data_IF_155864912808
#
_entry.id   IF_155864912808
#
_cell.length_a   1.000
_cell.length_b   1.000
_cell.length_c   1.000
_cell.angle_alpha   90.00
_cell.angle_beta   90.00
_cell.angle_gamma   90.00
#
_symmetry.space_group_name_H-M   'P 1'
#
loop_
_entity.id
_entity.type
_entity.pdbx_description
1 polymer ?
#
# COMPACT_ATOMS: atom_id res chain seq x y z
N UNK A 1 26.52 9.96 -12.13
CA UNK A 1 25.09 9.58 -11.17
C UNK A 1 25.47 8.39 -10.04
N UNK A 2 25.17 9.11 -8.71
CA UNK A 2 25.19 8.11 -7.64
C UNK A 2 24.42 6.69 -7.88
N UNK A 3 24.80 5.55 -7.83
CA UNK A 3 24.15 4.77 -7.74
C UNK A 3 23.24 4.09 -6.93
N UNK A 4 21.86 4.12 -6.66
CA UNK A 4 21.06 3.50 -5.73
C UNK A 4 20.50 2.17 -5.67
N UNK A 5 21.19 2.08 -4.50
CA UNK A 5 20.55 0.03 -4.20
C UNK A 5 19.90 0.06 -3.36
N UNK A 6 18.78 -1.20 -3.41
CA UNK A 6 18.06 -1.57 -2.30
C UNK A 6 18.64 -2.40 -0.97
N UNK A 7 18.83 -2.05 0.04
CA UNK A 7 19.53 -2.66 0.76
C UNK A 7 18.66 -3.70 2.08
N UNK A 8 17.55 -3.19 2.16
CA UNK A 8 16.53 -4.52 2.47
C UNK A 8 15.46 -4.30 2.07
N UNK A 9 14.10 -5.44 2.38
CA UNK A 9 12.89 -4.81 1.84
C UNK A 9 11.72 -5.53 2.96
N UNK A 10 10.77 -5.42 3.36
CA UNK A 10 9.91 -5.77 4.29
C UNK A 10 8.90 -5.06 4.03
N UNK A 11 7.52 -6.18 4.28
CA UNK A 11 6.18 -6.12 4.26
C UNK A 11 5.35 -6.64 5.64
N UNK A 12 4.41 -6.05 5.98
CA UNK A 12 3.59 -6.78 7.19
C UNK A 12 2.68 -7.80 5.69
N UNK A 13 1.61 -8.96 6.18
CA UNK A 13 0.88 -9.11 5.58
C UNK A 13 0.05 -8.57 5.44
N UNK A 14 -0.84 -8.61 4.11
CA UNK A 14 -2.33 -8.12 3.71
C UNK A 14 -3.28 -8.29 4.43
N UNK A 15 -3.87 -7.99 5.33
CA UNK A 15 -5.05 -8.11 5.55
C UNK A 15 -6.86 -7.57 5.04
N UNK A 16 -7.29 -8.47 5.14
CA UNK A 16 -8.72 -8.09 4.52
C UNK A 16 -9.15 -7.17 5.26
N UNK A 17 -10.32 -6.16 4.11
CA UNK A 17 -11.31 -5.13 4.62
C UNK A 17 -11.71 -5.92 6.09
N UNK A 18 -11.98 -5.23 7.49
CA UNK A 18 -12.21 -5.55 8.69
C UNK A 18 -11.67 -6.91 9.08
N UNK A 19 -10.64 -7.52 8.62
CA UNK A 19 -9.71 -8.67 8.78
C UNK A 19 -9.56 -8.67 10.03
N UNK A 20 -7.86 -8.73 10.21
CA UNK A 20 -6.79 -9.05 11.09
C UNK A 20 -6.51 -7.46 11.22
N UNK A 21 -6.37 -6.44 10.30
CA UNK A 21 -5.41 -5.16 10.98
C UNK A 21 -6.98 -4.21 11.41
N UNK A 22 -8.06 -4.90 11.05
CA UNK A 22 -9.49 -3.74 11.39
C UNK A 22 -9.25 -2.74 12.52
N UNK A 23 -8.23 -2.63 13.50
CA UNK A 23 -8.44 -1.85 14.88
C UNK A 23 -7.22 -1.46 14.78
N UNK A 24 -5.93 -1.53 13.66
CA UNK A 24 -4.24 -1.67 13.80
C UNK A 24 -4.29 -0.22 13.04
N UNK A 25 -3.55 1.20 13.88
CA UNK A 25 -3.47 2.08 13.03
C UNK A 25 -2.57 2.13 11.81
N UNK A 26 -2.67 2.65 10.41
CA UNK A 26 -1.59 1.85 9.48
C UNK A 26 0.06 2.81 10.43
N UNK A 27 0.07 3.69 10.81
CA UNK A 27 1.31 3.72 11.36
C UNK A 27 2.38 3.05 12.12
N UNK A 28 1.13 1.92 12.85
CA UNK A 28 1.82 0.93 13.77
C UNK A 28 2.03 -0.03 12.68
N UNK A 29 1.40 -0.33 11.66
CA UNK A 29 2.24 -1.28 10.59
C UNK A 29 3.23 -1.05 9.86
N UNK A 30 3.61 0.41 9.84
CA UNK A 30 4.60 1.36 9.16
C UNK A 30 5.49 0.86 9.88
N UNK A 31 5.60 1.04 11.19
CA UNK A 31 6.69 0.97 12.33
C UNK A 31 7.03 -0.34 12.43
N UNK A 32 6.15 -1.36 12.16
CA UNK A 32 6.56 -2.52 12.16
C UNK A 32 7.27 -3.16 11.21
N UNK A 33 6.87 -2.11 10.01
CA UNK A 33 7.64 -2.64 8.82
C UNK A 33 9.34 -2.17 8.68
N UNK A 34 9.31 -0.83 9.43
CA UNK A 34 10.78 0.13 9.29
C UNK A 34 11.47 -0.97 10.40
N UNK A 35 10.84 -1.01 11.54
CA UNK A 35 11.88 -2.18 12.50
C UNK A 35 12.75 -3.40 11.64
N UNK A 36 11.69 -3.77 11.06
CA UNK A 36 12.34 -4.95 10.29
C UNK A 36 13.03 -4.62 9.03
N UNK A 37 13.20 -3.50 8.26
CA UNK A 37 14.04 -2.87 7.04
C UNK A 37 15.53 -2.92 7.88
N UNK A 38 15.35 -1.73 9.08
CA UNK A 38 16.54 -1.62 9.74
C UNK A 38 17.26 -3.06 10.02
N UNK A 39 16.74 -3.93 10.59
CA UNK A 39 17.25 -5.41 11.30
C UNK A 39 17.74 -6.15 9.91
N UNK A 40 17.10 -5.99 8.90
CA UNK A 40 17.23 -7.05 7.91
C UNK A 40 18.45 -5.95 7.02
N UNK A 41 18.77 -5.01 7.24
CA UNK A 41 19.68 -4.43 6.67
C UNK A 41 21.27 -4.66 7.75
N UNK A 42 20.96 -4.97 8.91
CA UNK A 42 21.82 -5.20 9.76
C UNK A 42 22.70 -3.74 10.25
N UNK A 43 21.70 -2.09 10.26
CA UNK A 43 22.38 -1.25 10.55
C UNK A 43 21.58 -0.81 11.70
N UNK A 44 22.42 -0.10 12.29
CA UNK A 44 21.75 0.84 13.53
C UNK A 44 20.73 1.91 13.00
N UNK A 45 19.24 1.56 14.13
CA UNK A 45 18.40 2.24 14.27
C UNK A 45 18.34 3.91 13.97
N UNK A 46 19.92 4.44 14.15
CA UNK A 46 20.30 5.65 14.10
C UNK A 46 20.87 6.53 13.32
N UNK A 47 20.92 5.33 12.21
CA UNK A 47 21.95 5.70 10.75
C UNK A 47 20.98 6.35 10.19
N UNK A 48 19.50 5.83 9.96
CA UNK A 48 18.60 6.28 8.95
C UNK A 48 18.10 7.23 9.04
N UNK A 49 18.60 8.12 7.82
CA UNK A 49 18.50 10.19 8.09
C UNK A 49 17.02 10.50 7.86
N UNK A 50 16.59 9.70 6.99
CA UNK A 50 14.86 10.03 6.44
C UNK A 50 13.84 8.86 6.03
N UNK A 51 12.69 9.32 6.42
CA UNK A 51 11.74 8.20 6.56
C UNK A 51 10.87 9.00 5.44
N UNK A 52 9.90 8.27 4.37
CA UNK A 52 9.24 8.65 2.71
C UNK A 52 8.35 7.72 3.17
N UNK A 53 7.14 8.03 4.03
CA UNK A 53 5.75 6.53 3.54
C UNK A 53 4.39 7.67 2.83
N UNK A 54 4.23 6.59 1.69
CA UNK A 54 3.13 7.11 0.89
C UNK A 54 1.63 6.32 2.04
N UNK A 55 0.93 7.41 2.15
CA UNK A 55 -0.54 7.01 2.86
C UNK A 55 -1.55 7.60 2.26
N UNK A 56 -2.47 7.30 1.78
CA UNK A 56 -3.78 8.05 0.74
C UNK A 56 -4.63 8.53 2.12
N UNK A 57 -5.18 7.26 3.10
CA UNK A 57 -6.30 7.73 3.90
C UNK A 57 -6.03 8.39 5.30
N UNK A 58 -5.77 9.21 5.14
CA UNK A 58 -5.17 10.18 6.16
C UNK A 58 -6.14 10.87 7.52
N UNK A 59 -7.22 11.17 6.79
CA UNK A 59 -8.31 11.45 7.42
C UNK A 59 -8.49 10.82 9.25
N UNK A 60 -8.50 11.72 9.84
CA UNK A 60 -8.80 11.83 11.41
C UNK A 60 -7.10 10.85 11.92
N UNK A 61 -6.06 10.74 11.46
CA UNK A 61 -5.29 9.99 11.37
C UNK A 61 -3.66 10.32 12.79
N UNK A 62 -4.38 11.79 12.89
CA UNK A 62 -3.35 12.47 13.76
C UNK A 62 -2.45 13.02 12.67
N UNK A 63 -1.71 13.96 13.67
CA UNK A 63 -0.12 14.76 12.49
C UNK A 63 0.54 13.88 11.83
N UNK A 64 0.90 13.90 10.53
CA UNK A 64 2.26 13.19 9.56
C UNK A 64 2.16 11.91 9.96
N UNK A 65 1.44 10.86 9.60
CA UNK A 65 1.01 9.41 9.84
C UNK A 65 2.68 9.15 10.02
N UNK A 66 3.46 9.43 8.61
CA UNK A 66 4.56 8.93 8.55
C UNK A 66 5.87 8.99 9.54
N UNK A 67 5.87 9.89 9.83
CA UNK A 67 6.38 10.80 11.20
C UNK A 67 6.10 9.84 12.66
N UNK A 68 4.73 9.68 12.90
CA UNK A 68 4.17 8.64 13.74
C UNK A 68 4.83 7.30 13.79
N UNK A 69 4.87 6.68 12.28
CA UNK A 69 5.46 5.52 12.21
C UNK A 69 7.22 5.37 12.40
N UNK A 70 7.62 6.14 11.93
CA UNK A 70 9.32 6.55 12.13
C UNK A 70 9.32 6.70 13.67
N UNK A 71 9.01 7.22 14.35
CA UNK A 71 9.63 7.84 15.64
C UNK A 71 8.61 6.70 16.68
N UNK A 72 7.89 5.53 16.86
CA UNK A 72 6.81 4.23 17.03
C UNK A 72 8.20 3.31 16.66
N UNK A 73 9.00 3.07 15.46
CA UNK A 73 9.71 2.20 15.19
C UNK A 73 11.23 2.79 16.28
N UNK A 74 11.57 3.87 16.70
CA UNK A 74 12.57 3.99 17.66
C UNK A 74 13.46 4.13 16.48
N UNK A 75 13.20 5.32 15.14
CA UNK A 75 14.00 6.10 14.38
C UNK A 75 14.48 7.32 14.95
N UNK A 76 15.79 7.61 14.59
CA UNK A 76 15.99 8.95 15.14
C UNK A 76 15.22 10.26 15.50
N UNK A 77 14.94 10.69 16.44
CA UNK A 77 13.60 12.31 16.42
C UNK A 77 14.20 13.56 15.94
N UNK A 78 15.66 13.31 15.15
CA UNK A 78 16.69 14.43 14.65
C UNK A 78 16.34 14.04 13.01
N UNK A 79 15.91 12.61 12.92
CA UNK A 79 15.95 12.58 11.20
C UNK A 79 14.50 12.95 11.15
N UNK A 80 14.66 13.74 9.47
CA UNK A 80 13.00 13.91 9.19
C UNK A 80 12.09 12.62 8.58
N UNK A 81 11.48 13.13 8.48
CA UNK A 81 9.83 11.91 8.16
C UNK A 81 8.62 12.87 7.65
N UNK A 82 8.24 12.47 6.53
CA UNK A 82 7.30 12.97 6.06
C UNK A 82 6.34 11.91 5.00
N UNK A 83 5.22 12.17 5.00
CA UNK A 83 4.07 11.46 3.83
C UNK A 83 4.02 11.59 2.76
N UNK A 84 3.47 11.19 1.77
CA UNK A 84 3.00 11.67 0.32
C UNK A 84 1.68 10.70 0.17
N UNK A 85 1.07 11.38 -1.00
CA UNK A 85 -0.16 10.82 -1.12
C UNK A 85 -0.27 11.04 -2.91
N UNK A 86 -0.17 10.08 -3.06
CA UNK A 86 -0.11 9.83 -5.27
C UNK A 86 -1.04 8.72 -5.42
N UNK A 87 -2.21 8.44 -4.38
CA UNK A 87 -2.99 7.50 -4.23
C UNK A 87 -2.40 6.06 -4.30
N UNK A 88 -2.56 5.41 -5.39
CA UNK A 88 -2.18 3.95 -5.70
C UNK A 88 -0.59 3.90 -5.52
N UNK A 89 0.01 4.93 -6.28
CA UNK A 89 1.15 4.95 -6.69
C UNK A 89 1.91 5.49 -5.26
N UNK A 90 1.59 6.29 -4.24
CA UNK A 90 2.04 6.64 -2.93
C UNK A 90 3.52 5.80 -2.87
N UNK A 91 3.13 4.16 -2.28
CA UNK A 91 4.14 3.64 -2.13
C UNK A 91 5.30 3.80 -2.64
N UNK A 92 5.41 3.68 -3.99
CA UNK A 92 6.19 3.50 -4.92
C UNK A 92 6.81 4.31 -5.66
N UNK A 93 6.36 5.83 -5.05
CA UNK A 93 6.47 6.87 -5.54
C UNK A 93 7.96 7.32 -4.70
N UNK A 94 7.29 7.34 -3.15
CA UNK A 94 7.92 7.40 -2.06
C UNK A 94 9.56 6.46 -2.36
N UNK A 95 9.93 5.55 -2.90
CA UNK A 95 10.83 4.58 -3.48
C UNK A 95 11.70 5.56 -4.22
N UNK A 96 11.26 6.19 -5.45
CA UNK A 96 11.72 7.13 -6.33
C UNK A 96 12.24 8.26 -6.06
N UNK A 97 11.33 8.91 -4.86
CA UNK A 97 11.96 10.01 -4.37
C UNK A 97 13.10 9.68 -3.15
N UNK A 98 12.85 8.44 -2.79
CA UNK A 98 13.83 8.66 -1.98
C UNK A 98 15.36 8.16 -2.55
N UNK A 99 14.81 7.41 -3.64
CA UNK A 99 16.55 7.51 -4.84
C UNK A 99 16.97 8.49 -5.27
N UNK A 100 15.60 9.30 -5.43
CA UNK A 100 16.50 10.93 -5.67
C UNK A 100 17.11 12.26 -4.70
N UNK A 101 16.36 11.63 -3.47
CA UNK A 101 17.91 12.33 -2.39
C UNK A 101 18.83 11.75 -2.00
N UNK A 102 19.06 10.48 -2.03
CA UNK A 102 20.27 9.30 -2.07
C UNK A 102 20.92 10.31 -3.52
N UNK A 103 20.39 10.06 -4.87
CA UNK A 103 21.38 10.54 -5.73
C UNK A 103 22.20 12.05 -5.75
N UNK A 104 21.15 12.89 -5.10
CA UNK A 104 21.21 13.90 -4.93
C UNK A 104 22.30 14.64 -3.76
N UNK A 105 22.24 13.58 -2.77
CA UNK A 105 23.16 13.77 -1.38
C UNK A 105 22.59 14.87 -0.13
N UNK A 106 21.10 14.50 -0.57
CA UNK A 106 20.26 15.08 0.60
C UNK A 106 20.09 14.52 1.20
N UNK A 107 20.10 12.92 1.54
CA UNK A 107 20.40 11.86 2.82
C UNK A 107 21.05 10.84 1.83
N UNK A 108 21.79 10.17 3.20
CA UNK A 108 22.60 8.72 3.03
C UNK A 108 21.97 7.60 3.04
N UNK A 109 21.06 7.49 3.85
CA UNK A 109 19.89 6.06 4.20
C UNK A 109 18.46 6.34 4.11
N UNK A 110 17.63 6.28 3.41
CA UNK A 110 16.08 6.57 3.40
C UNK A 110 15.77 5.02 3.51
N UNK A 111 14.35 5.11 4.57
CA UNK A 111 13.50 4.53 4.48
C UNK A 111 12.46 4.64 3.20
N UNK A 112 11.21 3.95 2.51
CA UNK A 112 10.76 4.58 1.36
C UNK A 112 9.83 3.23 1.76
N UNK A 113 8.38 3.57 1.53
CA UNK A 113 7.61 2.66 1.24
C UNK A 113 6.01 2.93 1.12
N UNK A 114 5.48 2.59 2.10
CA UNK A 114 4.06 2.90 2.30
C UNK A 114 3.15 2.33 3.45
N UNK A 115 2.14 2.66 3.87
CA UNK A 115 1.21 2.13 4.70
C UNK A 115 -0.26 2.69 4.74
N UNK A 116 -1.29 1.58 4.75
CA UNK A 116 -2.71 1.78 5.11
C UNK A 116 -3.32 1.17 5.59
N UNK A 117 -4.34 1.47 6.22
CA UNK A 117 -5.29 1.09 6.55
C UNK A 117 -6.35 1.17 5.95
N UNK A 118 -7.86 1.09 5.14
CA UNK A 118 -9.11 1.04 4.90
C UNK A 118 -9.68 0.81 5.50
N UNK A 119 -9.66 -0.44 6.17
CA UNK A 119 -10.57 -0.76 7.45
C UNK A 119 -11.11 0.31 8.55
N UNK A 120 -9.72 1.44 9.00
CA UNK A 120 -9.87 2.40 10.24
C UNK A 120 -10.09 3.60 9.07
N UNK A 121 -10.77 3.87 7.76
CA UNK A 121 -11.06 4.92 7.67
C UNK A 121 -12.30 5.22 8.28
N UNK A 122 -12.34 7.11 8.30
CA UNK A 122 -13.60 7.45 8.70
C UNK A 122 -14.60 7.70 8.24
N UNK A 123 -15.46 8.02 8.54
CA UNK A 123 -16.89 8.95 7.96
C UNK A 123 -16.57 10.25 8.01
N UNK A 124 -16.48 11.43 7.42
CA UNK A 124 -16.31 12.63 7.19
C UNK A 124 -17.73 13.68 7.28
N UNK A 125 -17.29 14.99 8.29
CA UNK A 125 -18.64 15.97 7.57
C UNK A 125 -18.25 16.87 8.05
N UNK A 126 -18.60 18.28 7.41
CA UNK A 126 -18.17 19.32 7.86
C UNK A 126 -18.95 20.34 8.62
N UNK A 127 -18.64 19.79 10.13
CA UNK A 127 -19.51 20.73 10.50
C UNK A 127 -19.08 21.84 11.35
N UNK A 128 -18.01 22.52 10.97
CA UNK A 128 -17.04 23.70 12.02
C UNK A 128 -17.94 25.18 11.69
N UNK A 129 -18.81 25.36 10.74
CA UNK A 129 -19.94 26.37 10.69
C UNK A 129 -21.17 25.91 11.14
N UNK A 130 -21.12 24.63 11.89
CA UNK A 130 -22.54 23.99 12.36
C UNK A 130 -23.87 24.15 11.35
N UNK A 131 -24.53 23.40 11.56
CA UNK A 131 -25.89 22.98 10.17
C UNK A 131 -26.84 23.69 11.33
N UNK A 132 -27.28 24.43 10.16
CA UNK A 132 -28.31 25.54 10.85
C UNK A 132 -29.69 24.95 11.14
N UNK A 133 -30.13 24.15 9.84
CA UNK A 133 -31.60 23.71 10.21
C UNK A 133 -30.92 22.24 8.26
N UNK A 134 -32.26 21.04 8.93
CA UNK A 134 -31.93 20.38 7.48
C UNK A 134 -31.06 18.80 8.15
N UNK A 135 -30.90 18.04 7.18
CA UNK A 135 -29.93 16.85 7.10
C UNK A 135 -28.79 17.08 7.11
N UNK A 136 -27.72 16.08 7.66
CA UNK A 136 -26.69 16.09 7.45
C UNK A 136 -26.22 14.40 6.99
N UNK A 137 -25.19 15.09 5.93
CA UNK A 137 -24.60 13.21 5.53
C UNK A 137 -23.09 13.51 5.94
N UNK A 138 -23.19 12.02 6.23
CA UNK A 138 -21.61 11.42 6.42
C UNK A 138 -20.85 11.15 5.52
N UNK A 139 -19.98 11.15 4.68
CA UNK A 139 -18.85 11.07 3.48
C UNK A 139 -17.83 9.80 3.74
N UNK A 140 -17.94 8.51 3.45
CA UNK A 140 -17.38 7.73 3.27
C UNK A 140 -16.05 8.29 2.59
N UNK A 141 -14.63 8.51 3.57
CA UNK A 141 -13.53 9.11 2.96
C UNK A 141 -12.78 7.80 2.57
N UNK A 142 -12.64 6.63 2.72
CA UNK A 142 -12.10 5.36 1.58
C UNK A 142 -12.54 5.66 0.46
N UNK A 143 -13.78 5.85 0.15
CA UNK A 143 -14.37 5.89 -1.51
C UNK A 143 -13.95 7.37 -1.50
N UNK A 144 -14.65 8.42 -0.89
CA UNK A 144 -14.37 9.58 -1.47
C UNK A 144 -12.69 10.33 -2.29
N UNK A 145 -11.65 9.70 -1.13
CA UNK A 145 -10.14 10.59 -0.86
C UNK A 145 -9.75 9.12 -1.66
N UNK A 146 -10.08 7.77 -1.64
CA UNK A 146 -9.41 6.32 -2.66
C UNK A 146 -9.69 6.46 -3.53
N UNK A 147 -11.11 6.42 -3.93
CA UNK A 147 -11.49 5.18 -4.50
C UNK A 147 -12.61 5.74 -5.78
N UNK A 148 -12.54 7.81 -5.57
CA UNK A 148 -14.06 8.58 -6.48
C UNK A 148 -13.45 8.97 -6.92
N UNK A 149 -12.93 8.93 -8.48
CA UNK A 149 -12.89 10.17 -9.85
C UNK A 149 -13.28 11.28 -9.11
N UNK A 150 -12.47 12.27 -8.92
CA UNK A 150 -12.62 13.68 -8.73
C UNK A 150 -12.82 14.31 -9.75
N UNK A 151 -13.01 13.91 -11.34
CA UNK A 151 -13.13 15.04 -12.32
C UNK A 151 -14.47 14.25 -13.03
N UNK A 152 -14.75 12.70 -13.23
CA UNK A 152 -15.56 12.39 -13.81
C UNK A 152 -16.92 11.91 -12.84
N UNK A 153 -16.74 11.94 -11.30
CA UNK A 153 -17.46 12.00 -10.17
C UNK A 153 -18.23 10.15 -10.61
N UNK A 154 -17.26 9.82 -10.72
CA UNK A 154 -17.95 8.00 -10.35
C UNK A 154 -16.66 6.80 -9.74
N UNK A 155 -17.04 6.02 -9.36
CA UNK A 155 -16.19 5.15 -8.72
C UNK A 155 -15.08 4.50 -9.45
N UNK A 156 -13.80 3.91 -8.94
CA UNK A 156 -12.80 3.88 -10.42
C UNK A 156 -13.03 2.38 -10.47
N UNK A 157 -14.08 1.72 -10.14
CA UNK A 157 -14.37 1.14 -10.82
C UNK A 157 -14.69 0.54 -12.23
N UNK A 158 -15.59 1.84 -12.72
CA UNK A 158 -16.09 2.85 -13.97
C UNK A 158 -14.72 3.04 -14.90
N UNK A 159 -13.61 3.37 -14.36
CA UNK A 159 -12.50 3.60 -15.18
C UNK A 159 -11.88 1.91 -15.35
N UNK A 160 -11.90 0.90 -14.92
CA UNK A 160 -11.95 -0.32 -15.17
C UNK A 160 -12.74 -0.80 -16.38
N UNK A 161 -14.07 -0.31 -16.19
CA UNK A 161 -14.96 -0.92 -17.60
C UNK A 161 -14.77 0.12 -18.69
N UNK A 162 -14.19 1.31 -18.57
CA UNK A 162 -14.06 2.05 -19.79
C UNK A 162 -12.36 1.60 -20.45
N UNK A 163 -11.72 1.08 -19.74
CA UNK A 163 -10.57 0.45 -20.48
C UNK A 163 -10.94 -1.18 -21.16
N UNK A 164 -12.15 -1.75 -19.89
CA UNK A 164 -12.13 -3.06 -20.54
C UNK A 164 -13.23 -2.94 -22.04
N UNK A 165 -14.09 -1.67 -22.30
CA UNK A 165 -15.23 -1.03 -23.30
C UNK A 165 -14.04 -0.92 -24.68
N UNK A 166 -12.80 0.18 -23.80
CA UNK A 166 -11.71 0.45 -25.13
C UNK A 166 -11.06 -0.41 -25.65
N UNK A 167 -10.51 -1.10 -25.07
CA UNK A 167 -9.52 -2.15 -25.24
C UNK A 167 -9.99 -3.85 -25.59
N UNK A 168 -11.72 -3.88 -25.17
CA UNK A 168 -12.25 -5.16 -25.94
C UNK A 168 -11.93 -6.39 -25.03
N UNK A 169 -11.90 -6.14 -23.67
CA UNK A 169 -11.27 -7.17 -22.41
C UNK A 169 -12.47 -7.36 -21.53
N UNK A 170 -12.77 -8.83 -22.64
CA UNK A 170 -14.01 -9.82 -22.21
C UNK A 170 -14.34 -10.07 -20.52
N UNK A 171 -15.38 -10.30 -20.57
CA UNK A 171 -15.77 -10.41 -18.77
C UNK A 171 -15.09 -11.88 -18.49
N UNK A 172 -14.54 -12.69 -19.49
CA UNK A 172 -14.34 -14.20 -19.69
C UNK A 172 -12.59 -14.00 -19.27
N UNK A 173 -12.46 -12.79 -20.27
CA UNK A 173 -10.62 -12.70 -20.08
C UNK A 173 -10.57 -12.24 -18.15
N UNK A 174 -11.46 -11.29 -17.97
CA UNK A 174 -10.75 -10.62 -16.73
C UNK A 174 -11.29 -12.19 -15.77
N UNK A 175 -12.25 -13.19 -15.57
CA UNK A 175 -12.02 -13.71 -14.64
C UNK A 175 -11.32 -15.09 -14.75
N UNK A 176 -11.06 -15.56 -16.06
CA UNK A 176 -9.47 -16.50 -16.43
C UNK A 176 -8.67 -15.63 -15.65
N UNK A 177 -7.82 -14.84 -15.60
CA UNK A 177 -6.81 -13.52 -15.25
C UNK A 177 -7.19 -13.57 -13.58
N UNK A 178 -8.21 -13.32 -13.25
CA UNK A 178 -8.34 -13.60 -11.74
C UNK A 178 -8.12 -15.14 -10.97
N UNK A 179 -8.83 -16.22 -11.75
CA UNK A 179 -8.22 -17.45 -11.39
C UNK A 179 -7.32 -17.94 -11.29
N UNK A 180 -5.99 -17.67 -12.26
CA UNK A 180 -4.85 -17.23 -13.07
C UNK A 180 -3.99 -16.82 -11.43
N UNK A 181 -4.94 -15.47 -11.17
CA UNK A 181 -4.14 -14.87 -9.94
C UNK A 181 -3.93 -15.32 -8.66
N UNK A 182 -5.12 -16.00 -8.22
CA UNK A 182 -5.37 -16.91 -7.26
C UNK A 182 -4.64 -17.59 -6.96
N UNK A 183 -5.00 -18.79 -7.70
CA UNK A 183 -4.15 -19.87 -7.78
C UNK A 183 -2.53 -19.87 -7.83
N UNK A 184 -2.16 -18.69 -8.82
CA UNK A 184 -0.40 -18.52 -8.50
C UNK A 184 -0.59 -18.09 -6.92
N UNK A 185 -1.44 -17.31 -6.56
CA UNK A 185 -1.25 -16.76 -4.95
C UNK A 185 -1.06 -17.90 -3.82
N UNK A 186 -1.81 -19.07 -4.15
CA UNK A 186 -2.16 -20.20 -3.64
C UNK A 186 -0.68 -20.76 -3.21
N UNK A 187 -0.57 -21.09 -4.73
CA UNK A 187 0.58 -22.07 -4.66
C UNK A 187 1.90 -21.22 -4.44
N UNK A 188 2.08 -19.98 -4.29
CA UNK A 188 3.33 -19.08 -3.56
C UNK A 188 3.47 -19.19 -1.70
N UNK A 189 2.04 -19.08 -1.00
CA UNK A 189 1.79 -19.45 -0.17
C UNK A 189 2.10 -20.73 0.54
N UNK A 190 1.49 -21.77 0.19
CA UNK A 190 1.34 -23.38 0.01
C UNK A 190 3.30 -23.46 0.34
N UNK A 191 3.89 -22.96 -1.08
CA UNK A 191 5.36 -23.07 -1.09
C UNK A 191 6.60 -22.48 -0.63
N UNK A 192 5.54 -21.41 0.33
CA UNK A 192 6.26 -20.52 1.49
C UNK A 192 7.14 -19.40 0.78
N UNK A 193 6.89 -18.72 -0.34
CA UNK A 193 7.56 -18.29 -0.72
C UNK A 193 7.40 -16.21 -0.31
N UNK A 194 6.52 -16.53 0.30
CA UNK A 194 6.14 -14.85 0.81
C UNK A 194 7.02 -14.96 2.35
N UNK A 195 7.66 -15.84 3.08
CA UNK A 195 8.15 -16.11 3.95
C UNK A 195 9.54 -15.03 4.57
N UNK A 196 10.36 -14.63 2.88
CA UNK A 196 11.48 -13.59 3.44
C UNK A 196 10.87 -12.71 3.45
N UNK A 197 9.74 -11.58 3.18
CA UNK A 197 9.04 -10.63 2.59
C UNK A 197 8.55 -10.18 3.81
N UNK A 198 7.71 -11.26 4.62
CA UNK A 198 6.60 -11.10 5.46
C UNK A 198 7.30 -10.52 6.43
N UNK A 199 6.73 -9.32 7.60
CA UNK A 199 7.59 -9.61 8.87
C UNK A 199 6.00 -9.47 9.56
N UNK A 200 5.29 -10.50 10.54
CA UNK A 200 4.85 -10.98 11.36
C UNK A 200 4.64 -9.71 12.20
N UNK A 201 3.12 -9.55 12.10
CA UNK A 201 2.85 -8.56 13.19
C UNK A 201 1.64 -9.27 14.27
N UNK A 202 1.88 -8.57 15.35
CA UNK A 202 1.27 -8.81 17.10
C UNK A 202 0.22 -8.23 16.86
N UNK A 203 -1.15 -8.50 16.70
CA UNK A 203 -2.57 -7.84 17.32
C UNK A 203 -2.43 -7.96 18.32
N UNK A 204 -2.64 -7.21 19.65
CA UNK A 204 -2.84 -7.06 21.28
C UNK A 204 -4.87 -7.30 20.92
N UNK A 205 -5.65 -8.29 21.42
CA UNK A 205 -7.10 -8.46 21.59
C UNK A 205 -7.13 -8.87 23.52
N UNK A 206 -8.40 -8.10 23.69
CA UNK A 206 -8.73 -8.55 24.97
C UNK A 206 -8.29 -9.89 25.47
N UNK A 207 -8.22 -10.74 24.08
CA UNK A 207 -8.28 -12.30 24.99
C UNK A 207 -6.97 -13.03 24.72
N UNK A 208 -5.68 -12.42 24.52
CA UNK A 208 -4.64 -12.43 24.23
C UNK A 208 -4.17 -12.25 22.80
N UNK A 209 -2.42 -12.26 22.34
CA UNK A 209 -1.91 -11.73 21.30
C UNK A 209 -2.17 -12.91 20.61
N UNK A 210 -2.46 -12.20 18.96
CA UNK A 210 -2.53 -13.22 17.86
C UNK A 210 -1.52 -12.16 17.12
N UNK A 211 -0.85 -13.80 16.60
CA UNK A 211 0.36 -13.44 15.27
C UNK A 211 -0.35 -13.78 13.98
N UNK A 212 -0.62 -12.66 13.16
CA UNK A 212 -0.59 -13.09 11.87
C UNK A 212 0.75 -12.71 10.72
N UNK A 213 1.04 -13.47 10.31
CA UNK A 213 1.77 -13.71 9.66
C UNK A 213 1.50 -14.56 7.92
N UNK A 214 0.35 -14.30 7.56
CA UNK A 214 -0.57 -15.08 6.42
C UNK A 214 -1.13 -13.99 5.58
N UNK A 215 -0.88 -13.38 3.99
CA UNK A 215 -2.03 -12.45 3.51
C UNK A 215 -3.68 -14.21 3.40
N UNK A 216 -4.36 -12.19 3.98
CA UNK A 216 -5.58 -12.91 4.41
C UNK A 216 -6.87 -13.33 3.00
N UNK A 217 -6.25 -12.61 2.17
CA UNK A 217 -7.17 -12.10 0.79
C UNK A 217 -7.12 -13.12 0.00
N UNK A 218 -6.00 -14.14 0.27
CA UNK A 218 -5.88 -15.33 -1.03
C UNK A 218 -7.35 -16.20 -0.70
N UNK A 219 -7.80 -16.45 -2.09
CA UNK A 219 -8.90 -17.27 -1.85
C UNK A 219 -8.53 -18.78 -2.19
N UNK A 220 -8.31 -19.36 -1.48
CA UNK A 220 -7.66 -20.87 -2.05
C UNK A 220 -8.55 -21.91 -3.16
N UNK A 221 -8.37 -22.25 -3.78
CA UNK A 221 -9.45 -23.41 -4.80
C UNK A 221 -10.39 -22.33 -5.58
N UNK A 222 -9.96 -21.10 -5.83
CA UNK A 222 -10.83 -20.56 -6.33
C UNK A 222 -11.07 -21.42 -8.47
N UNK A 223 -12.02 -20.80 -8.47
CA UNK A 223 -12.45 -21.82 -9.90
C UNK A 223 -13.33 -20.62 -10.55
N UNK A 224 -13.63 -20.70 -12.02
CA UNK A 224 -13.90 -19.82 -13.48
C UNK A 224 -15.34 -20.15 -12.85
N UNK A 225 -16.16 -21.17 -12.67
CA UNK A 225 -17.48 -21.49 -12.44
C UNK A 225 -17.88 -20.62 -10.98
N UNK A 226 -17.01 -20.38 -10.12
CA UNK A 226 -17.32 -19.82 -8.88
C UNK A 226 -17.04 -18.07 -9.25
N UNK A 227 -16.83 -17.87 -10.26
CA UNK A 227 -16.22 -16.35 -10.65
C UNK A 227 -17.12 -15.85 -11.70
N UNK A 228 -18.09 -16.62 -12.44
CA UNK A 228 -18.70 -16.04 -13.78
C UNK A 228 -20.23 -16.14 -12.88
N UNK A 229 -20.34 -16.83 -11.52
CA UNK A 229 -21.38 -16.38 -11.03
C UNK A 229 -21.62 -15.28 -10.45
N UNK A 230 -20.54 -14.59 -9.97
CA UNK A 230 -20.61 -12.92 -9.10
C UNK A 230 -21.48 -12.06 -10.59
N UNK A 231 -21.87 -11.00 -10.01
CA UNK A 231 -22.62 -10.21 -10.79
C UNK A 231 -21.84 -8.57 -10.83
N UNK A 232 -22.11 -8.04 -11.82
CA UNK A 232 -20.96 -6.62 -11.83
C UNK A 232 -20.95 -5.82 -10.53
N UNK A 233 -20.04 -5.26 -10.29
CA UNK A 233 -19.91 -4.46 -9.04
C UNK A 233 -20.02 -2.72 -8.97
N UNK A 234 -20.00 -2.50 -10.37
CA UNK A 234 -19.88 -1.11 -11.12
C UNK A 234 -21.11 -0.60 -11.36
N UNK A 235 -21.35 -1.28 -12.27
CA UNK A 235 -22.49 -0.80 -13.94
C UNK A 235 -23.49 -2.44 -13.84
N UNK A 236 -24.47 -1.72 -13.96
CA UNK A 236 -25.91 -2.56 -14.24
C UNK A 236 -25.36 -3.89 -15.46
N UNK A 237 -24.58 -3.64 -16.50
CA UNK A 237 -24.55 -4.61 -17.37
C UNK A 237 -22.93 -4.90 -17.84
N UNK A 238 -22.00 -4.67 -16.93
CA UNK A 238 -20.32 -4.29 -16.35
C UNK A 238 -20.25 -5.67 -16.73
N UNK A 239 -18.85 -5.57 -16.98
CA UNK A 239 -17.77 -6.60 -16.55
C UNK A 239 -17.34 -7.24 -15.54
N UNK A 240 -16.70 -5.55 -14.80
CA UNK A 240 -15.77 -6.32 -13.50
C UNK A 240 -16.59 -6.70 -12.39
N UNK A 241 -16.09 -7.43 -11.63
CA UNK A 241 -16.82 -8.24 -10.38
C UNK A 241 -15.93 -7.98 -9.26
N UNK A 242 -16.63 -8.33 -7.95
CA UNK A 242 -15.82 -8.38 -6.57
C UNK A 242 -14.85 -9.08 -6.95
N UNK A 243 -15.06 -10.70 -7.91
CA UNK A 243 -13.89 -11.59 -8.01
C UNK A 243 -12.55 -11.09 -8.80
N UNK A 244 -12.78 -9.86 -9.82
CA UNK A 244 -11.71 -9.94 -10.72
C UNK A 244 -11.40 -8.54 -10.80
N UNK A 245 -11.52 -8.03 -9.74
CA UNK A 245 -11.30 -6.55 -9.02
C UNK A 245 -10.67 -6.90 -7.93
N UNK A 246 -9.49 -5.93 -7.37
CA UNK A 246 -8.55 -6.08 -6.15
C UNK A 246 -9.94 -6.08 -5.02
N UNK A 247 -8.98 -6.35 -3.64
CA UNK A 247 -10.51 -6.04 -2.70
C UNK A 247 -9.97 -4.70 -1.86
N UNK A 248 -10.36 -4.36 -1.07
CA UNK A 248 -10.13 -3.49 -0.10
C UNK A 248 -8.99 -4.29 0.94
N UNK A 249 -7.86 -3.35 1.53
CA UNK A 249 -7.14 -4.43 2.09
C UNK A 249 -6.10 -3.28 3.45
N UNK A 250 -5.62 -3.41 3.91
CA UNK A 250 -4.91 -3.11 5.35
C UNK A 250 -3.10 -3.18 5.29
N UNK A 251 -2.10 -3.06 5.74
CA UNK A 251 -0.79 -3.45 5.20
C UNK A 251 0.01 -2.41 4.79
N UNK A 252 1.30 -2.58 5.26
CA UNK A 252 2.30 -1.89 5.11
C UNK A 252 3.47 -2.78 4.53
N UNK A 253 4.49 -1.84 3.51
CA UNK A 253 5.61 -2.24 3.00
C UNK A 253 6.51 -0.99 2.69
N UNK A 254 7.68 -1.28 2.35
CA UNK A 254 8.83 -0.68 2.38
C UNK A 254 10.37 -1.26 2.55
N UNK A 255 11.12 -0.45 1.60
CA UNK A 255 12.76 -0.78 1.35
C UNK A 255 13.27 0.35 2.02
N UNK A 256 14.98 -0.12 2.69
CA UNK A 256 15.81 0.32 2.75
C UNK A 256 16.56 0.99 1.41
N UNK A 257 16.87 2.11 1.37
CA UNK A 257 17.77 2.53 0.30
C UNK A 257 19.36 3.54 0.82
N UNK A 258 19.81 3.14 0.06
CA UNK A 258 21.38 4.03 0.20
C UNK A 258 22.33 3.79 -1.01
N UNK A 259 23.31 4.71 -0.99
CA UNK A 259 24.12 4.37 -2.32
C UNK A 259 24.88 3.23 -2.32
N UNK A 260 25.30 2.43 -3.45
CA UNK A 260 26.26 1.18 -3.67
C UNK A 260 27.48 1.68 -2.93
N UNK A 261 28.04 2.78 -2.96
CA UNK A 261 29.14 2.98 -2.07
C UNK A 261 29.21 3.10 -0.76
N UNK A 262 27.87 3.40 -0.09
CA UNK A 262 27.35 3.19 1.34
C UNK A 262 27.50 1.52 1.69
N UNK A 263 26.63 0.94 1.12
CA UNK A 263 26.16 -0.27 0.71
C UNK A 263 27.97 -1.02 1.07
N UNK A 264 29.01 -1.33 0.38
CA UNK A 264 29.79 -1.44 0.04
C UNK A 264 30.88 -1.59 1.11
N UNK A 265 30.60 0.29 1.48
CA UNK A 265 31.39 0.38 2.81
C UNK A 265 31.16 -0.50 3.97
N UNK A 266 29.48 -0.57 4.34
CA UNK A 266 28.87 -1.36 5.27
C UNK A 266 28.96 -2.99 4.96
N UNK A 267 29.68 -3.36 4.12
CA UNK A 267 29.65 -5.01 3.79
C UNK A 267 28.42 -5.63 3.29
N UNK A 268 27.07 -4.55 3.09
CA UNK A 268 26.10 -5.12 2.70
C UNK A 268 25.38 -5.66 1.41
N UNK A 269 25.03 -6.65 1.16
CA UNK A 269 25.04 -7.18 0.02
C UNK A 269 23.27 -7.08 -0.56
N UNK A 270 23.09 -5.52 -1.95
CA UNK A 270 22.43 -5.39 -1.89
C UNK A 270 21.12 -6.07 -2.62
N UNK A 271 20.43 -5.93 -2.49
CA UNK A 271 18.86 -6.86 -3.05
C UNK A 271 18.83 -6.50 -4.50
N UNK A 272 19.06 -5.07 -5.24
CA UNK A 272 18.82 -4.92 -6.38
C UNK A 272 19.23 -3.18 -6.35
N UNK A 273 19.63 -3.01 -7.23
CA UNK A 273 20.13 -1.48 -8.43
C UNK A 273 18.70 -0.74 -8.69
N UNK A 274 18.59 0.03 -8.11
CA UNK A 274 17.25 1.25 -8.96
C UNK A 274 18.06 1.52 -10.11
N UNK A 275 17.75 0.58 -11.60
CA UNK A 275 18.21 1.29 -13.16
C UNK A 275 17.98 2.90 -13.25
N UNK A 276 16.38 2.66 -13.07
CA UNK A 276 15.38 4.18 -13.56
C UNK A 276 13.99 4.09 -12.90
N UNK A 277 13.50 5.17 -13.08
CA UNK A 277 11.75 5.13 -12.40
C UNK A 277 11.61 6.40 -13.37
N UNK A 278 9.85 6.12 -13.89
CA UNK A 278 9.25 7.43 -14.47
C UNK A 278 7.86 7.06 -13.88
N UNK A 279 7.22 8.69 -14.04
CA UNK A 279 6.05 9.16 -13.93
C UNK A 279 5.18 9.61 -14.79
N UNK A 280 3.91 8.80 -15.35
CA UNK A 280 3.27 9.35 -16.20
C UNK A 280 1.31 9.78 -15.79
N UNK A 281 1.23 11.07 -16.70
CA UNK A 281 -0.09 11.54 -16.50
C UNK A 281 -1.00 10.63 -17.51
N UNK A 282 -2.23 10.33 -17.17
CA UNK A 282 -3.52 9.84 -18.48
C UNK A 282 -4.18 10.66 -18.20
N UNK A 283 -5.14 10.46 -19.46
CA UNK A 283 -6.92 10.48 -18.98
C UNK A 283 -7.71 9.96 -17.54
N UNK A 284 -8.22 10.74 -16.94
CA UNK A 284 -8.54 9.88 -15.71
C UNK A 284 -9.68 9.40 -15.94
N UNK A 285 -10.55 8.75 -16.70
CA UNK A 285 -11.01 8.15 -17.35
C UNK A 285 -10.42 6.49 -17.45
N UNK A 286 -9.53 6.54 -17.77
CA UNK A 286 -8.65 5.14 -17.99
C UNK A 286 -7.37 5.34 -16.82
N UNK A 287 -7.46 6.01 -15.84
CA UNK A 287 -5.79 5.68 -15.32
C UNK A 287 -5.54 4.06 -14.87
N UNK A 288 -6.24 3.25 -15.16
CA UNK A 288 -5.54 2.04 -14.91
C UNK A 288 -4.77 1.43 -16.17
N UNK A 289 -4.63 2.02 -17.24
CA UNK A 289 -4.07 1.89 -17.91
C UNK A 289 -1.96 2.25 -17.99
N UNK A 290 -1.86 2.73 -17.22
CA UNK A 290 -0.05 3.32 -16.53
C UNK A 290 0.35 2.44 -15.75
#
# INVERSE_FOLDING_TARGET
>A
MTNVVIASAARTPVGSFTGSFANTPAHDLGACVLEALVARAGIDKSEVSETILGQVLSAGQGQNPARQAHVNAGLPIESAAWGINQVCGSGLRAVAIAAQHVQLGDADIVAAGGQENMSLSPHVAHLRAGYKMGDVSYVDSMIRDGLWDAFNGYHMGQTAENVAQKWQISRDMQDEFAVMSQNKAEAAQKAGRFQDEITPFTVKTRKGDIVVDQDEYIRHGATIEAMQKLRPAFTKDGSVTAANASGLNDGAAGVLLMSDAEAEKRGINPLARIASFATVGLDPSIMGVG
#
